data_IF_648750515384
#
_entry.id   IF_648750515384
#
_cell.length_a   1.000
_cell.length_b   1.000
_cell.length_c   1.000
_cell.angle_alpha   90.00
_cell.angle_beta   90.00
_cell.angle_gamma   90.00
#
_symmetry.space_group_name_H-M   'P 1'
#
loop_
_entity.id
_entity.type
_entity.pdbx_description
1 polymer ?
#
# COMPACT_ATOMS: atom_id res chain seq x y z
N UNK A 1 -30.45 67.89 -8.65
CA UNK A 1 -29.78 66.75 -7.76
C UNK A 1 -30.26 65.61 -9.13
N UNK A 2 -28.96 64.97 -10.17
CA UNK A 2 -29.15 64.00 -11.23
C UNK A 2 -28.82 62.71 -10.66
N UNK A 3 -29.78 61.86 -10.48
CA UNK A 3 -29.71 60.83 -10.45
C UNK A 3 -28.67 59.74 -11.08
N UNK A 4 -27.17 59.33 -11.19
CA UNK A 4 -26.48 58.53 -11.75
C UNK A 4 -26.63 57.03 -11.34
N UNK A 5 -27.50 55.92 -11.67
CA UNK A 5 -27.54 54.87 -11.46
C UNK A 5 -26.60 53.96 -11.96
N UNK A 6 -25.29 53.35 -11.86
CA UNK A 6 -24.21 52.79 -12.20
C UNK A 6 -24.91 51.08 -12.44
N UNK A 7 -25.12 50.99 -13.54
CA UNK A 7 -25.10 49.13 -13.60
C UNK A 7 -23.88 48.27 -13.92
N UNK A 8 -23.82 48.04 -13.08
CA UNK A 8 -22.45 46.91 -12.65
C UNK A 8 -23.02 45.73 -13.32
N UNK A 9 -22.79 45.28 -14.42
CA UNK A 9 -22.88 43.83 -15.16
C UNK A 9 -21.69 43.18 -14.84
N UNK A 10 -21.99 42.37 -13.70
CA UNK A 10 -20.82 41.31 -13.27
C UNK A 10 -20.89 40.12 -14.17
N UNK A 11 -20.26 40.03 -14.93
CA UNK A 11 -20.26 38.98 -16.25
C UNK A 11 -19.34 37.64 -15.05
N UNK A 12 -20.53 36.56 -14.62
CA UNK A 12 -19.93 35.39 -14.67
C UNK A 12 -19.36 34.71 -15.61
N UNK A 13 -18.23 34.29 -16.04
CA UNK A 13 -17.76 33.32 -16.53
C UNK A 13 -17.82 32.20 -16.43
N UNK A 14 -19.22 31.89 -16.46
CA UNK A 14 -19.14 29.57 -16.29
C UNK A 14 -18.72 29.23 -16.96
N UNK A 15 -17.28 29.12 -17.25
CA UNK A 15 -16.31 27.88 -17.28
C UNK A 15 -17.36 26.28 -17.75
N UNK A 16 -18.12 26.38 -19.42
CA UNK A 16 -18.36 25.08 -19.57
C UNK A 16 -17.41 24.31 -20.02
N UNK A 17 -16.54 23.36 -18.78
CA UNK A 17 -15.52 22.42 -19.01
C UNK A 17 -16.43 21.50 -20.31
N UNK A 18 -16.32 20.93 -21.11
CA UNK A 18 -16.89 20.33 -22.05
C UNK A 18 -17.11 18.97 -21.56
N UNK A 19 -18.18 18.34 -21.17
CA UNK A 19 -18.68 16.90 -20.73
C UNK A 19 -17.46 15.93 -21.15
N UNK A 20 -17.38 16.30 -22.43
CA UNK A 20 -16.75 15.02 -22.79
C UNK A 20 -15.11 14.90 -22.84
N UNK A 21 -14.09 15.70 -22.17
CA UNK A 21 -13.19 16.12 -21.26
C UNK A 21 -13.26 15.07 -20.28
N UNK A 22 -14.60 15.67 -19.40
CA UNK A 22 -14.52 14.50 -18.23
C UNK A 22 -14.83 12.98 -18.54
N UNK A 23 -15.93 12.53 -19.13
CA UNK A 23 -15.64 11.81 -19.64
C UNK A 23 -14.76 10.60 -19.77
N UNK A 24 -13.67 11.54 -20.56
CA UNK A 24 -12.69 10.66 -21.10
C UNK A 24 -11.33 10.43 -19.96
N UNK A 25 -11.75 11.64 -18.88
CA UNK A 25 -10.70 11.26 -17.77
C UNK A 25 -11.02 10.47 -16.78
N UNK A 26 -12.50 9.82 -16.89
CA UNK A 26 -13.50 9.15 -15.95
C UNK A 26 -13.05 7.51 -16.64
N UNK A 27 -13.08 7.44 -17.74
CA UNK A 27 -12.73 6.34 -18.58
C UNK A 27 -10.83 5.81 -18.32
N UNK A 28 -10.38 6.94 -19.07
CA UNK A 28 -8.92 6.86 -18.35
C UNK A 28 -8.53 6.12 -17.32
N UNK A 29 -9.17 6.66 -15.89
CA UNK A 29 -9.50 6.36 -14.36
C UNK A 29 -9.54 5.26 -14.16
N UNK A 30 -10.83 4.35 -14.80
CA UNK A 30 -11.39 3.02 -14.62
C UNK A 30 -10.57 2.28 -15.48
N UNK A 31 -9.96 2.51 -16.51
CA UNK A 31 -9.06 1.74 -17.17
C UNK A 31 -8.00 1.27 -16.29
N UNK A 32 -7.24 2.50 -16.13
CA UNK A 32 -6.18 2.41 -15.07
C UNK A 32 -6.42 1.23 -13.90
N UNK A 33 -7.24 1.41 -13.06
CA UNK A 33 -7.85 0.81 -12.05
C UNK A 33 -8.05 -0.81 -12.42
N UNK A 34 -8.58 -0.82 -13.46
CA UNK A 34 -9.00 -2.59 -14.00
C UNK A 34 -7.44 -2.80 -14.49
N UNK A 35 -6.08 -2.32 -14.97
CA UNK A 35 -5.23 -2.74 -15.02
C UNK A 35 -4.31 -3.27 -14.07
N UNK A 36 -4.60 -2.09 -12.92
CA UNK A 36 -3.81 -2.62 -11.64
C UNK A 36 -4.56 -3.83 -10.83
N UNK A 37 -5.83 -4.02 -10.83
CA UNK A 37 -6.38 -5.21 -10.61
C UNK A 37 -6.08 -6.33 -10.94
N UNK A 38 -5.61 -6.50 -12.72
CA UNK A 38 -4.95 -7.66 -13.02
C UNK A 38 -3.92 -7.98 -12.82
N UNK A 39 -3.21 -6.86 -13.06
CA UNK A 39 -1.74 -7.17 -12.67
C UNK A 39 -1.79 -7.98 -11.06
N UNK A 40 -2.78 -7.51 -9.96
CA UNK A 40 -2.46 -7.68 -8.99
C UNK A 40 -2.91 -9.20 -8.84
N UNK A 41 -3.99 -9.51 -9.28
CA UNK A 41 -4.95 -11.03 -9.53
C UNK A 41 -3.35 -11.92 -9.71
N UNK A 42 -2.58 -11.31 -11.11
CA UNK A 42 -1.50 -12.29 -11.59
C UNK A 42 -0.52 -12.42 -10.87
N UNK A 43 -0.41 -11.65 -9.72
CA UNK A 43 0.42 -11.37 -8.76
C UNK A 43 0.58 -11.90 -7.80
N UNK A 44 -0.58 -12.44 -7.25
CA UNK A 44 -1.15 -13.37 -6.05
C UNK A 44 -0.94 -14.99 -6.61
N UNK A 45 -2.08 -14.40 -7.97
CA UNK A 45 -2.15 -16.55 -8.60
C UNK A 45 -0.18 -17.10 -9.06
N UNK A 46 0.54 -15.89 -8.96
CA UNK A 46 1.46 -16.54 -9.46
C UNK A 46 2.38 -17.09 -8.25
N UNK A 47 2.17 -16.13 -6.76
CA UNK A 47 2.89 -16.53 -5.47
C UNK A 47 2.09 -17.89 -4.55
N UNK A 48 1.43 -18.28 -5.52
CA UNK A 48 0.29 -19.38 -4.67
C UNK A 48 0.73 -20.80 -5.37
N UNK A 49 1.81 -20.12 -5.98
CA UNK A 49 2.55 -21.72 -6.75
C UNK A 49 3.94 -22.03 -6.34
N UNK A 50 4.31 -20.75 -5.54
CA UNK A 50 5.32 -20.90 -4.32
C UNK A 50 5.33 -22.47 -3.91
N UNK A 51 6.58 -23.49 -3.81
CA UNK A 51 7.05 -24.34 -3.28
C UNK A 51 8.00 -24.45 -2.46
N UNK A 52 8.36 -24.00 -1.53
CA UNK A 52 9.36 -23.64 -0.68
C UNK A 52 10.63 -25.25 -0.83
N UNK A 53 10.14 -25.42 -1.09
CA UNK A 53 10.67 -27.01 -0.88
C UNK A 53 11.65 -27.33 -2.39
N UNK A 54 11.01 -26.54 -3.40
CA UNK A 54 11.80 -26.42 -4.52
C UNK A 54 12.69 -25.82 -5.14
N UNK A 55 13.34 -25.95 -6.29
CA UNK A 55 14.26 -24.49 -6.51
C UNK A 55 13.29 -23.91 -7.54
N UNK A 56 12.86 -22.64 -7.63
CA UNK A 56 12.00 -22.34 -8.76
C UNK A 56 12.43 -20.96 -9.51
N UNK A 57 13.58 -20.58 -10.24
CA UNK A 57 14.48 -20.15 -10.31
C UNK A 57 13.74 -19.02 -11.39
N UNK A 58 12.94 -19.94 -12.42
CA UNK A 58 12.14 -18.81 -13.43
C UNK A 58 10.66 -18.61 -12.96
N UNK A 59 9.90 -19.24 -12.03
CA UNK A 59 9.20 -18.08 -11.24
C UNK A 59 9.59 -17.29 -10.44
N UNK A 60 10.17 -16.87 -9.39
CA UNK A 60 11.37 -16.17 -8.94
C UNK A 60 11.47 -15.00 -9.99
N UNK A 61 11.89 -15.30 -11.08
CA UNK A 61 12.17 -13.98 -12.26
C UNK A 61 11.08 -13.58 -12.72
N UNK A 62 10.23 -14.15 -13.07
CA UNK A 62 8.46 -13.79 -13.00
C UNK A 62 7.42 -12.93 -11.99
N UNK A 63 8.00 -13.33 -10.57
CA UNK A 63 7.89 -12.84 -9.85
C UNK A 63 8.41 -11.44 -9.29
N UNK A 64 9.32 -11.08 -9.46
CA UNK A 64 10.42 -10.20 -9.54
C UNK A 64 9.79 -9.12 -11.34
N UNK A 65 9.39 -9.60 -12.23
CA UNK A 65 9.72 -9.07 -13.92
C UNK A 65 8.01 -8.45 -13.35
N UNK A 66 7.08 -9.48 -12.67
CA UNK A 66 5.63 -8.76 -12.09
C UNK A 66 5.38 -7.89 -11.45
N UNK A 67 6.44 -7.81 -10.35
CA UNK A 67 6.24 -6.92 -9.11
C UNK A 67 6.45 -5.60 -9.62
N UNK A 68 7.74 -5.31 -10.65
CA UNK A 68 8.40 -4.16 -11.46
C UNK A 68 6.93 -3.77 -12.48
N UNK A 69 6.47 -4.07 -12.67
CA UNK A 69 5.51 -4.11 -13.84
C UNK A 69 4.28 -3.20 -13.07
N UNK A 70 3.74 -3.90 -11.94
CA UNK A 70 3.23 -3.62 -11.26
C UNK A 70 3.41 -2.09 -10.45
N UNK A 71 4.91 -1.91 -10.13
CA UNK A 71 5.59 -0.67 -9.29
C UNK A 71 5.00 0.08 -10.24
N UNK A 72 5.61 0.11 -10.96
CA UNK A 72 6.09 0.95 -12.45
C UNK A 72 4.43 1.72 -12.72
N UNK A 73 3.62 0.82 -12.73
CA UNK A 73 1.68 1.00 -12.91
C UNK A 73 1.26 2.09 -11.74
N UNK A 74 1.47 1.28 -10.95
CA UNK A 74 1.03 2.10 -9.48
C UNK A 74 1.63 3.23 -9.40
N UNK A 75 2.84 3.60 -9.58
CA UNK A 75 3.62 4.95 -8.94
C UNK A 75 3.14 5.91 -10.38
N UNK A 76 2.99 5.77 -11.51
CA UNK A 76 2.21 6.46 -12.31
C UNK A 76 0.94 6.63 -12.16
N UNK A 77 0.33 5.45 -11.64
CA UNK A 77 -1.32 5.95 -10.87
C UNK A 77 -1.52 7.06 -9.56
N UNK A 78 -0.36 6.42 -8.49
CA UNK A 78 -0.23 7.41 -7.72
C UNK A 78 0.06 8.28 -7.77
N UNK A 79 1.11 9.29 -8.75
CA UNK A 79 1.19 10.24 -9.14
C UNK A 79 0.21 11.54 -9.99
N UNK A 80 -0.66 10.79 -10.22
CA UNK A 80 -1.94 11.74 -10.78
C UNK A 80 -3.06 11.62 -10.18
N UNK A 81 -3.50 10.35 -9.65
CA UNK A 81 -4.53 10.11 -8.54
C UNK A 81 -4.71 10.54 -7.35
N UNK A 82 -3.75 10.16 -6.69
CA UNK A 82 -3.24 9.79 -5.36
C UNK A 82 -3.97 8.50 -4.61
N UNK A 83 -3.46 8.13 -3.65
CA UNK A 83 -3.93 6.53 -2.83
C UNK A 83 -6.19 7.18 -2.97
N UNK A 84 -6.53 6.21 -3.35
CA UNK A 84 -7.70 5.58 -4.02
C UNK A 84 -8.03 4.75 -2.58
N UNK A 85 -9.27 4.83 -1.99
CA UNK A 85 -9.71 3.90 -0.89
C UNK A 85 -10.17 3.09 -1.49
N UNK A 86 -10.73 1.74 -0.89
CA UNK A 86 -11.17 0.49 -1.63
C UNK A 86 -12.71 0.95 -2.38
N UNK A 87 -13.39 1.98 -1.37
CA UNK A 87 -14.84 2.02 -2.38
C UNK A 87 -14.72 2.74 -3.44
N UNK A 88 -13.31 3.54 -3.47
CA UNK A 88 -12.96 4.21 -4.89
C UNK A 88 -12.73 3.54 -6.36
N UNK A 89 -11.98 2.54 -6.02
CA UNK A 89 -11.56 1.55 -6.46
C UNK A 89 -11.32 -0.01 -6.60
N UNK A 90 -11.99 -0.37 -5.67
CA UNK A 90 -12.09 -2.04 -5.28
C UNK A 90 -11.11 -2.15 -4.40
N UNK A 91 -11.55 -3.52 -3.87
CA UNK A 91 -10.52 -3.77 -2.83
C UNK A 91 -9.12 -4.28 -3.37
N UNK A 92 -9.03 -5.12 -4.80
CA UNK A 92 -8.03 -5.30 -5.45
C UNK A 92 -7.36 -4.53 -5.89
N UNK A 93 -7.51 -3.32 -6.45
CA UNK A 93 -6.73 -2.33 -6.67
C UNK A 93 -5.85 -1.89 -5.87
N UNK A 94 -6.97 -1.26 -4.66
CA UNK A 94 -6.60 -0.64 -3.20
C UNK A 94 -5.07 -1.87 -2.63
N UNK A 95 -5.58 -3.04 -2.48
CA UNK A 95 -4.45 -4.15 -2.34
C UNK A 95 -3.35 -4.14 -3.35
N UNK A 96 -3.73 -3.91 -4.72
CA UNK A 96 -2.35 -3.58 -5.48
C UNK A 96 -1.88 -2.62 -5.72
N UNK A 97 -2.06 -1.52 -5.11
CA UNK A 97 -1.05 -0.18 -4.35
C UNK A 97 -0.22 -0.91 -3.57
N UNK A 98 -0.90 -1.25 -2.24
CA UNK A 98 -0.34 -1.77 -1.51
C UNK A 98 0.67 -2.25 -1.24
N UNK A 99 0.56 -3.99 -2.57
CA UNK A 99 1.61 -5.13 -2.96
C UNK A 99 2.63 -4.61 -3.36
N UNK A 100 2.11 -3.75 -4.23
CA UNK A 100 3.38 -3.24 -5.30
C UNK A 100 4.39 -2.34 -4.47
N UNK A 101 4.22 -1.87 -3.38
CA UNK A 101 5.69 -1.16 -2.77
C UNK A 101 5.82 -1.63 -1.50
N UNK A 102 5.05 -2.48 -1.00
CA UNK A 102 5.42 -3.79 -0.31
C UNK A 102 6.59 -4.93 -0.78
N UNK A 103 6.33 -4.74 -1.74
CA UNK A 103 7.75 -5.46 -2.73
C UNK A 103 8.29 -4.87 -3.61
N UNK A 104 8.90 -3.65 -2.78
CA UNK A 104 9.56 -2.76 -3.66
C UNK A 104 10.97 -2.69 -3.21
N UNK A 105 12.41 -1.73 -3.04
CA UNK A 105 13.43 -1.28 -2.40
C UNK A 105 13.08 -0.64 -1.55
N UNK A 106 14.19 -0.76 -1.05
CA UNK A 106 13.93 0.41 0.56
C UNK A 106 13.78 1.69 0.16
N UNK A 107 14.61 2.14 -1.06
CA UNK A 107 14.23 3.78 -1.55
C UNK A 107 13.10 4.08 -1.96
N UNK A 108 12.57 3.18 -3.13
CA UNK A 108 11.47 3.05 -3.10
C UNK A 108 10.11 3.34 -2.39
N UNK A 109 10.18 2.28 -1.15
CA UNK A 109 9.41 2.26 -0.47
C UNK A 109 9.34 4.04 0.55
N UNK A 110 10.56 4.21 1.25
CA UNK A 110 10.75 5.55 1.50
C UNK A 110 9.85 6.76 0.51
N UNK A 111 10.24 6.93 -0.58
CA UNK A 111 9.58 8.09 -1.45
C UNK A 111 8.22 7.66 -1.42
N UNK A 112 7.86 6.52 -1.22
CA UNK A 112 5.94 6.52 -1.28
C UNK A 112 5.62 6.94 0.56
N UNK A 113 6.68 7.06 1.13
CA UNK A 113 6.27 7.33 2.94
C UNK A 113 5.06 8.42 3.07
N UNK A 114 5.21 9.54 2.77
CA UNK A 114 4.21 10.77 2.95
C UNK A 114 2.75 10.24 2.51
N UNK A 115 3.01 9.79 0.88
CA UNK A 115 1.60 8.93 0.52
C UNK A 115 1.38 8.21 1.16
N UNK A 116 1.61 7.33 1.58
CA UNK A 116 1.16 6.10 2.78
C UNK A 116 0.89 6.95 4.07
N UNK A 117 1.44 7.59 4.83
CA UNK A 117 1.13 8.28 5.75
C UNK A 117 -0.40 8.52 5.91
N UNK A 118 -0.61 9.92 4.70
CA UNK A 118 -1.77 10.60 4.28
C UNK A 118 -3.06 9.36 4.18
N UNK A 119 -2.52 8.60 3.10
CA UNK A 119 -3.66 7.42 3.40
C UNK A 119 -4.18 6.56 4.39
N UNK A 120 -3.30 6.36 4.90
CA UNK A 120 -3.42 6.02 6.49
C UNK A 120 -4.63 6.72 7.34
N UNK A 121 -3.89 8.00 7.70
CA UNK A 121 -4.61 9.08 8.35
C UNK A 121 -5.97 9.48 7.55
N UNK A 122 -6.05 9.40 6.51
CA UNK A 122 -7.39 9.26 5.75
C UNK A 122 -8.23 8.33 5.57
N UNK A 123 -8.54 7.14 6.10
CA UNK A 123 -9.33 5.63 6.20
C UNK A 123 -8.98 5.25 4.63
N UNK A 124 -7.69 5.36 3.85
CA UNK A 124 -7.73 5.06 2.41
C UNK A 124 -7.12 3.59 2.72
N UNK A 125 -5.61 3.23 3.31
CA UNK A 125 -5.21 1.93 3.15
C UNK A 125 -5.84 1.30 4.31
N UNK A 126 -6.22 -0.12 3.96
CA UNK A 126 -5.91 -1.05 5.27
C UNK A 126 -4.77 -0.68 6.31
N UNK A 127 -5.64 -0.53 7.44
CA UNK A 127 -4.70 -0.52 9.31
C UNK A 127 -3.42 -1.35 8.92
N UNK A 128 -4.19 -2.95 8.72
CA UNK A 128 -2.84 -4.16 8.59
C UNK A 128 -1.71 -3.98 7.84
N UNK A 129 -2.19 -3.25 6.51
CA UNK A 129 -1.39 -3.04 5.32
C UNK A 129 -0.27 -2.11 5.94
N UNK A 130 -0.85 -0.47 6.57
CA UNK A 130 0.09 -0.52 6.56
C UNK A 130 0.83 -0.26 8.10
N UNK A 131 0.10 -1.00 9.10
CA UNK A 131 1.53 -1.76 10.10
C UNK A 131 2.92 -2.57 9.27
N UNK A 132 2.07 -3.63 8.51
CA UNK A 132 2.72 -4.26 7.29
C UNK A 132 4.62 -3.34 6.84
N UNK A 133 3.60 -2.13 6.62
CA UNK A 133 4.73 -1.29 5.74
C UNK A 133 5.42 -0.38 6.31
N UNK A 134 4.67 -0.14 7.58
CA UNK A 134 6.02 0.58 8.45
C UNK A 134 7.03 0.02 9.19
N UNK A 135 6.35 -1.30 10.01
CA UNK A 135 7.53 -2.54 10.22
C UNK A 135 8.59 -2.71 9.17
N UNK A 136 8.45 -2.79 7.88
CA UNK A 136 9.35 -3.23 7.41
C UNK A 136 10.11 -2.08 6.38
N UNK A 137 9.62 -0.83 6.73
CA UNK A 137 10.10 -0.16 6.25
C UNK A 137 11.35 0.76 7.51
N UNK A 138 11.31 0.01 8.80
CA UNK A 138 11.72 0.34 10.11
C UNK A 138 12.79 -0.95 10.05
N UNK A 139 12.80 -2.18 9.96
CA UNK A 139 13.59 -3.05 9.79
C UNK A 139 14.59 -2.83 8.73
N UNK A 140 13.95 -2.85 7.99
CA UNK A 140 14.97 -2.26 6.29
C UNK A 140 15.80 -0.88 6.99
N UNK A 141 15.66 -0.23 7.45
CA UNK A 141 16.12 0.92 8.43
C UNK A 141 17.22 0.67 9.45
N UNK A 142 17.15 -0.57 10.20
CA UNK A 142 17.81 -0.94 11.57
C UNK A 142 17.12 -0.60 13.00
N UNK A 143 15.73 -0.05 12.54
CA UNK A 143 14.93 0.66 13.56
C UNK A 143 14.23 -0.23 14.29
N UNK A 144 13.63 -0.03 15.78
CA UNK A 144 12.40 -1.15 16.31
C UNK A 144 11.20 -1.09 15.11
N UNK A 145 10.63 -2.33 15.47
CA UNK A 145 9.29 -2.09 14.20
C UNK A 145 8.07 -1.74 15.80
N UNK A 146 7.19 -1.39 14.91
CA UNK A 146 5.71 -1.03 16.26
C UNK A 146 5.18 -1.95 16.06
N UNK A 147 4.70 -2.84 15.30
CA UNK A 147 3.78 -3.87 15.69
C UNK A 147 3.85 -5.58 15.54
N UNK A 148 5.79 -5.67 15.15
CA UNK A 148 5.88 -6.72 15.23
C UNK A 148 5.62 -8.03 14.00
N UNK A 149 5.48 -7.65 12.54
CA UNK A 149 5.28 -8.20 11.58
C UNK A 149 6.20 -8.67 10.94
N UNK A 150 7.53 -8.18 11.16
CA UNK A 150 8.57 -8.42 10.08
C UNK A 150 9.74 -9.39 11.29
N UNK A 151 9.92 -10.64 10.78
CA UNK A 151 10.82 -12.00 11.14
C UNK A 151 12.02 -12.17 10.48
N UNK A 152 12.97 -12.67 10.77
CA UNK A 152 13.83 -13.45 10.76
C UNK A 152 14.75 -14.76 10.69
N UNK A 153 14.67 -15.89 9.99
CA UNK A 153 15.59 -16.70 10.81
C UNK A 153 16.92 -16.24 11.00
N UNK A 154 16.88 -17.09 12.53
CA UNK A 154 18.22 -17.00 13.46
C UNK A 154 18.72 -18.42 13.49
N UNK A 155 20.24 -18.30 12.25
CA UNK A 155 20.80 -19.20 12.45
C UNK A 155 21.29 -20.13 13.45
N UNK A 156 21.45 -19.07 14.97
CA UNK A 156 22.15 -19.65 16.02
C UNK A 156 20.94 -20.68 16.61
N UNK A 157 19.57 -20.00 16.69
CA UNK A 157 19.06 -20.91 17.55
C UNK A 157 17.68 -22.14 16.56
N UNK A 158 18.30 -22.30 15.06
CA UNK A 158 17.87 -22.43 14.00
C UNK A 158 16.05 -22.17 14.04
N UNK A 159 16.24 -20.66 14.28
CA UNK A 159 14.55 -20.59 14.38
C UNK A 159 14.01 -19.36 14.21
N UNK A 160 12.65 -19.06 13.92
CA UNK A 160 11.98 -17.87 12.98
C UNK A 160 12.33 -16.75 14.29
N UNK A 161 12.37 -15.33 14.64
CA UNK A 161 12.55 -14.53 15.87
C UNK A 161 12.08 -13.47 14.77
N UNK A 162 11.19 -12.64 15.89
CA UNK A 162 11.39 -10.80 15.65
C UNK A 162 12.30 -10.29 15.72
N UNK A 163 11.80 -9.39 14.75
CA UNK A 163 13.21 -8.16 14.94
C UNK A 163 12.59 -7.50 16.20
N UNK A 164 13.52 -6.58 16.33
CA UNK A 164 13.41 -5.46 17.74
C UNK A 164 12.09 -5.00 17.82
N UNK A 165 11.13 -5.28 18.99
CA UNK A 165 9.63 -4.42 18.68
C UNK A 165 9.88 -3.08 19.74
N UNK A 166 9.95 -2.25 19.38
CA UNK A 166 9.69 -0.97 20.52
C UNK A 166 8.46 -1.40 21.50
N UNK A 167 8.65 -1.23 23.12
CA UNK A 167 7.70 -1.57 24.06
C UNK A 167 6.78 -2.19 23.56
N UNK A 168 7.68 -3.57 23.70
CA UNK A 168 7.36 -5.11 23.72
C UNK A 168 5.89 -5.31 24.45
N UNK A 169 5.74 -5.01 25.71
CA UNK A 169 5.00 -5.04 27.03
C UNK A 169 3.75 -4.64 26.41
N UNK A 170 3.37 -3.17 25.37
CA UNK A 170 2.39 -2.79 24.74
C UNK A 170 2.31 -3.36 23.36
N UNK A 171 3.06 -3.74 23.07
CA UNK A 171 2.54 -4.17 21.01
C UNK A 171 1.05 -4.63 21.27
N UNK A 172 0.94 -5.71 21.93
CA UNK A 172 -0.33 -5.73 21.75
C UNK A 172 -1.88 -4.85 21.78
N UNK A 173 -1.39 -4.18 22.37
CA UNK A 173 -2.65 -2.72 22.62
C UNK A 173 -1.88 -1.71 21.11
N UNK A 174 -1.23 -1.83 20.87
CA UNK A 174 -1.32 -1.37 19.67
C UNK A 174 -1.92 -2.45 18.14
N UNK A 175 -1.28 -3.29 18.16
CA UNK A 175 -1.95 -4.73 17.15
C UNK A 175 -3.24 -4.84 17.35
N UNK A 176 -4.06 -4.80 18.20
CA UNK A 176 -5.80 -4.70 18.21
C UNK A 176 -6.01 -3.41 16.98
N UNK A 177 -5.02 -2.17 17.97
CA UNK A 177 -6.21 -0.64 16.86
C UNK A 177 -5.97 -1.27 15.62
N UNK A 178 -4.65 -1.77 14.55
CA UNK A 178 -5.12 -1.97 13.04
C UNK A 178 -5.77 -3.73 13.24
N UNK A 179 -6.03 -4.18 13.48
CA UNK A 179 -6.61 -5.27 13.17
C UNK A 179 -5.91 -6.69 13.29
N UNK A 180 -4.92 -6.63 13.63
CA UNK A 180 -3.59 -7.64 13.55
C UNK A 180 -3.59 -8.33 15.08
N UNK A 181 -3.77 -9.84 15.16
CA UNK A 181 -4.08 -10.63 16.52
C UNK A 181 -2.83 -10.45 17.39
N UNK A 182 -3.14 -11.11 18.04
CA UNK A 182 -2.38 -11.10 19.54
C UNK A 182 -0.62 -11.36 19.10
N UNK A 183 0.17 -10.87 19.33
CA UNK A 183 1.35 -11.17 18.96
C UNK A 183 1.88 -13.14 18.97
N UNK A 184 1.54 -13.16 20.71
CA UNK A 184 1.58 -15.07 20.43
C UNK A 184 0.70 -15.89 19.75
N UNK A 185 -0.42 -15.34 19.61
CA UNK A 185 -1.15 -16.13 18.01
C UNK A 185 -0.21 -15.97 17.17
N UNK A 186 0.02 -14.61 16.56
CA UNK A 186 0.63 -14.49 15.40
C UNK A 186 1.95 -15.55 15.50
N UNK A 187 2.51 -15.50 16.43
CA UNK A 187 4.22 -16.18 16.93
C UNK A 187 3.82 -18.06 16.53
N UNK A 188 2.29 -18.11 17.09
CA UNK A 188 2.25 -19.19 17.28
C UNK A 188 1.89 -20.06 15.66
N UNK A 189 1.31 -18.97 14.65
CA UNK A 189 0.84 -19.60 13.69
C UNK A 189 1.70 -19.52 12.62
N UNK A 190 2.97 -18.86 12.98
CA UNK A 190 4.11 -18.79 11.95
C UNK A 190 5.31 -19.42 12.36
N UNK A 191 5.16 -20.16 13.62
CA UNK A 191 6.61 -20.76 14.22
C UNK A 191 7.19 -20.22 14.64
N UNK A 192 7.43 -18.75 15.30
CA UNK A 192 8.27 -17.83 15.86
C UNK A 192 8.27 -18.01 16.78
N UNK A 193 9.40 -17.88 17.53
CA UNK A 193 9.84 -17.32 18.73
C UNK A 193 9.85 -16.42 19.49
N UNK A 194 9.49 -16.69 21.00
CA UNK A 194 9.06 -15.24 21.67
C UNK A 194 9.89 -15.74 23.11
N UNK A 195 11.10 -15.67 23.23
CA UNK A 195 11.78 -15.35 24.26
C UNK A 195 12.41 -14.03 24.79
#
# INVERSE_FOLDING_TARGET
MKHLLTLSISIFFITLFPSYSQDQSDNDFKEEVKRIEQLTIKSIKLRQQINPEAEQEALNDEIKTLDATLLKKVTLFLNEYGWKSKKEIGELANMGLFLAIQHSSTEEMESFKDIIERAYEADKIEENSYALYIDRLKVRNDLPQIFGTQYYFDEKSASLRFNEIEDFKNVNKRRKKVGLAKIEKYAKQNNIALD
#
